data_IF_099946858536
#
_entry.id   IF_099946858536
#
_cell.length_a   1.000
_cell.length_b   1.000
_cell.length_c   1.000
_cell.angle_alpha   90.00
_cell.angle_beta   90.00
_cell.angle_gamma   90.00
#
_symmetry.space_group_name_H-M   'P 1'
#
loop_
_entity.id
_entity.type
_entity.pdbx_description
1 polymer ?
#
# COMPACT_ATOMS: atom_id res chain seq x y z
N UNK A 1 7.67 -10.05 -64.48
CA UNK A 1 6.74 -9.62 -65.33
C UNK A 1 5.48 -9.96 -64.15
N UNK A 2 4.73 -8.77 -64.41
CA UNK A 2 3.58 -8.77 -63.31
C UNK A 2 3.41 -7.73 -62.34
N UNK A 3 2.90 -6.67 -62.32
CA UNK A 3 2.59 -5.66 -61.61
C UNK A 3 1.28 -6.06 -61.61
N UNK A 4 0.39 -5.87 -60.21
CA UNK A 4 -0.96 -5.82 -59.48
C UNK A 4 -0.78 -4.33 -58.94
N UNK A 5 -1.14 -3.18 -59.20
CA UNK A 5 -1.49 -1.87 -58.67
C UNK A 5 -2.80 -2.07 -58.25
N UNK A 6 -3.45 -2.24 -56.82
CA UNK A 6 -4.64 -1.92 -56.59
C UNK A 6 -4.65 -0.61 -55.72
N UNK A 7 -5.75 0.21 -56.11
CA UNK A 7 -6.10 1.54 -55.76
C UNK A 7 -6.98 1.99 -54.23
N UNK A 8 -5.95 2.79 -53.61
CA UNK A 8 -6.39 3.48 -52.23
C UNK A 8 -7.77 4.45 -53.04
N UNK A 9 -8.69 3.90 -52.08
CA UNK A 9 -10.26 4.37 -52.00
C UNK A 9 -10.29 5.38 -50.28
N UNK A 10 -9.85 7.18 -50.52
CA UNK A 10 -9.90 7.49 -49.41
C UNK A 10 -11.43 7.83 -49.13
N UNK A 11 -11.82 7.74 -47.48
CA UNK A 11 -12.78 8.06 -47.36
C UNK A 11 -12.14 9.09 -45.87
N UNK A 12 -12.95 10.43 -46.46
CA UNK A 12 -13.08 11.34 -45.33
C UNK A 12 -13.95 11.27 -44.03
N UNK A 13 -13.78 10.94 -43.16
CA UNK A 13 -15.53 11.37 -42.22
C UNK A 13 -14.39 12.85 -41.42
N UNK A 14 -15.83 13.45 -41.93
CA UNK A 14 -16.04 15.03 -40.79
C UNK A 14 -16.37 14.44 -39.48
N UNK A 15 -15.55 14.68 -38.58
CA UNK A 15 -15.88 15.10 -37.23
C UNK A 15 -16.37 16.13 -37.10
N UNK A 16 -18.05 16.66 -36.55
CA UNK A 16 -18.41 17.67 -36.10
C UNK A 16 -18.03 17.47 -34.16
N UNK A 17 -18.03 18.64 -33.93
CA UNK A 17 -17.66 19.21 -32.60
C UNK A 17 -19.04 19.56 -32.05
N UNK A 18 -19.66 18.82 -31.39
CA UNK A 18 -20.49 19.59 -30.71
C UNK A 18 -20.70 20.42 -29.42
N UNK A 19 -20.37 21.79 -29.31
CA UNK A 19 -19.58 22.01 -28.06
C UNK A 19 -21.13 22.32 -26.93
N UNK A 20 -20.67 21.55 -25.77
CA UNK A 20 -21.79 21.74 -24.54
C UNK A 20 -21.20 23.25 -24.07
N UNK A 21 -22.24 24.41 -23.63
CA UNK A 21 -21.91 25.55 -23.13
C UNK A 21 -22.16 24.95 -21.56
N UNK A 22 -21.57 25.43 -20.78
CA UNK A 22 -21.91 25.23 -18.99
C UNK A 22 -22.33 26.63 -18.94
N UNK A 23 -23.20 27.14 -18.40
CA UNK A 23 -23.83 27.97 -17.77
C UNK A 23 -23.82 27.90 -16.54
N UNK A 24 -23.22 29.09 -16.39
CA UNK A 24 -22.31 29.68 -14.84
C UNK A 24 -24.01 29.99 -14.24
N UNK A 25 -25.00 29.24 -13.19
CA UNK A 25 -26.01 30.40 -12.35
C UNK A 25 -25.28 30.64 -11.26
N UNK A 26 -24.77 32.09 -10.90
CA UNK A 26 -24.73 32.55 -9.64
C UNK A 26 -25.63 32.40 -9.01
N UNK A 27 -25.85 32.34 -8.19
CA UNK A 27 -26.72 32.33 -7.25
C UNK A 27 -26.36 33.21 -5.53
N UNK A 28 -26.70 33.91 -5.24
CA UNK A 28 -26.96 34.78 -4.29
C UNK A 28 -26.56 33.93 -2.96
N UNK A 29 -25.23 35.01 -2.02
CA UNK A 29 -25.24 34.81 -0.90
C UNK A 29 -26.17 35.66 0.08
N UNK A 30 -27.18 34.64 0.77
CA UNK A 30 -27.56 35.23 2.18
C UNK A 30 -26.75 34.83 3.38
N UNK A 31 -26.24 35.75 3.89
CA UNK A 31 -25.87 35.97 5.11
C UNK A 31 -26.90 35.81 6.52
N UNK A 32 -27.34 34.48 7.28
CA UNK A 32 -28.08 33.93 7.70
C UNK A 32 -27.00 33.97 9.07
N UNK A 33 -27.17 35.86 9.69
CA UNK A 33 -26.88 35.94 11.30
C UNK A 33 -27.77 35.33 12.20
N UNK A 34 -27.49 34.50 12.56
CA UNK A 34 -27.60 34.11 13.89
C UNK A 34 -27.05 34.37 14.94
N UNK A 35 -27.81 35.44 15.56
CA UNK A 35 -26.93 36.08 16.86
C UNK A 35 -27.28 35.57 17.80
N UNK A 36 -27.19 34.41 18.88
CA UNK A 36 -27.88 34.06 19.97
C UNK A 36 -27.54 35.06 20.68
N UNK A 37 -28.01 35.61 21.74
CA UNK A 37 -28.36 36.14 22.79
C UNK A 37 -28.31 35.15 24.17
N UNK A 38 -27.16 35.43 25.03
CA UNK A 38 -26.70 34.71 26.10
C UNK A 38 -26.80 35.67 27.08
N UNK A 39 -27.50 35.96 27.58
CA UNK A 39 -27.74 36.51 28.90
C UNK A 39 -26.79 36.25 29.93
N UNK A 40 -25.77 36.79 30.45
CA UNK A 40 -24.92 37.39 31.38
C UNK A 40 -25.49 37.57 32.61
N UNK A 41 -25.91 36.61 33.36
CA UNK A 41 -26.27 36.29 34.75
C UNK A 41 -25.31 36.93 35.74
N UNK A 42 -24.49 37.93 35.76
CA UNK A 42 -23.45 38.77 36.84
C UNK A 42 -24.18 38.44 38.49
N UNK A 43 -24.38 37.41 39.07
CA UNK A 43 -24.29 37.34 40.32
C UNK A 43 -22.85 37.37 41.46
N UNK A 44 -22.28 39.13 41.89
CA UNK A 44 -21.29 38.59 43.00
C UNK A 44 -21.83 38.48 44.05
N UNK A 45 -20.77 37.64 44.84
CA UNK A 45 -20.77 36.95 45.60
C UNK A 45 -18.89 36.71 45.97
N UNK A 46 -18.60 37.20 47.16
CA UNK A 46 -17.46 37.84 47.68
C UNK A 46 -16.48 36.59 48.07
N UNK A 47 -15.17 36.41 47.89
CA UNK A 47 -14.39 35.36 48.21
C UNK A 47 -14.65 34.90 49.95
N UNK A 48 -14.89 33.97 50.36
CA UNK A 48 -14.34 33.27 51.41
C UNK A 48 -12.76 32.25 51.23
N UNK A 49 -12.28 32.41 51.73
CA UNK A 49 -10.98 31.68 51.72
C UNK A 49 -10.79 30.45 52.89
N UNK A 50 -10.88 29.36 51.41
CA UNK A 50 -10.93 27.98 51.69
C UNK A 50 -9.69 27.42 50.82
N UNK A 51 -8.87 26.75 51.63
CA UNK A 51 -7.41 25.77 51.60
C UNK A 51 -6.94 25.47 50.33
N UNK A 52 -5.60 25.76 50.35
CA UNK A 52 -5.18 25.04 48.68
C UNK A 52 -5.15 23.38 49.42
N UNK A 53 -5.64 22.84 48.75
CA UNK A 53 -5.05 20.94 48.71
C UNK A 53 -5.31 20.29 47.51
N UNK A 54 -6.62 20.88 46.57
CA UNK A 54 -6.59 20.40 45.06
C UNK A 54 -6.35 20.52 43.64
N UNK A 55 -4.87 20.98 43.68
CA UNK A 55 -4.50 21.36 42.66
C UNK A 55 -3.81 20.46 41.80
N UNK A 56 -3.25 19.76 42.51
CA UNK A 56 -2.82 18.18 42.11
C UNK A 56 -3.11 17.69 41.33
N UNK A 57 -4.53 16.76 41.10
CA UNK A 57 -5.25 15.89 40.78
C UNK A 57 -5.83 16.01 39.52
N UNK A 58 -5.82 17.32 39.33
CA UNK A 58 -6.66 17.77 37.63
C UNK A 58 -5.90 18.01 36.84
N UNK A 59 -4.47 18.16 37.01
CA UNK A 59 -3.21 18.79 35.74
C UNK A 59 -2.84 17.27 35.35
N UNK A 60 -3.30 16.36 35.83
CA UNK A 60 -2.64 14.61 35.56
C UNK A 60 -3.68 14.22 34.23
N UNK A 61 -4.95 14.65 34.39
CA UNK A 61 -6.56 14.64 33.78
C UNK A 61 -6.16 15.40 32.18
N UNK A 62 -6.11 16.30 32.22
CA UNK A 62 -5.73 17.53 31.30
C UNK A 62 -4.29 17.20 30.50
N UNK A 63 -3.48 16.64 30.73
CA UNK A 63 -2.18 16.00 30.22
C UNK A 63 -2.37 14.65 29.23
N UNK A 64 -3.61 13.85 29.85
CA UNK A 64 -3.98 12.33 29.05
C UNK A 64 -4.68 13.09 28.01
N UNK A 65 -5.70 14.08 28.08
CA UNK A 65 -6.34 14.27 26.85
C UNK A 65 -5.40 15.59 25.68
N UNK A 66 -3.90 15.57 26.02
CA UNK A 66 -3.50 16.40 24.71
C UNK A 66 -2.71 15.10 24.20
N UNK A 67 -2.39 13.88 23.87
CA UNK A 67 -2.06 12.91 23.45
C UNK A 67 -3.47 13.08 22.08
N UNK A 68 -3.18 14.40 21.50
CA UNK A 68 -3.98 14.11 19.73
C UNK A 68 -2.93 13.41 19.54
N UNK A 69 -3.00 11.88 18.99
CA UNK A 69 -1.90 11.42 17.91
C UNK A 69 -2.41 12.48 16.68
N UNK A 70 -1.59 13.15 16.03
CA UNK A 70 -1.95 13.46 14.34
C UNK A 70 -2.42 12.26 13.32
N UNK A 71 -2.97 12.59 12.80
CA UNK A 71 -3.97 11.63 11.40
C UNK A 71 -2.65 10.14 10.72
N UNK A 72 -1.61 11.06 11.25
CA UNK A 72 -0.09 10.36 10.54
C UNK A 72 -0.18 8.87 11.12
N UNK A 73 -0.15 8.66 12.24
CA UNK A 73 -0.57 7.05 12.87
C UNK A 73 -1.47 6.28 12.55
N UNK A 74 -2.60 7.03 11.63
CA UNK A 74 -3.53 5.81 10.84
C UNK A 74 -3.07 4.73 9.61
N UNK A 75 -1.86 4.93 9.10
CA UNK A 75 -1.38 4.18 8.24
C UNK A 75 -1.16 2.81 8.35
N UNK A 76 -1.36 2.09 8.24
CA UNK A 76 -1.10 0.26 8.18
C UNK A 76 0.19 -0.58 7.16
N UNK A 77 0.93 -1.34 7.68
CA UNK A 77 1.99 -2.08 6.62
C UNK A 77 0.80 -1.78 5.43
N UNK A 78 -0.14 -2.34 5.07
CA UNK A 78 -1.01 -2.47 3.86
C UNK A 78 -0.77 -1.19 3.18
N UNK A 79 -0.85 0.09 3.96
CA UNK A 79 -0.96 1.05 2.64
C UNK A 79 0.51 1.74 2.39
N UNK A 80 1.70 1.30 3.13
CA UNK A 80 2.99 1.41 2.65
C UNK A 80 2.95 0.75 1.63
N UNK A 81 2.66 -0.67 1.55
CA UNK A 81 2.83 -1.61 0.47
C UNK A 81 1.97 -1.42 -1.09
N UNK A 82 0.93 -0.48 -0.65
CA UNK A 82 0.22 -0.45 -1.87
C UNK A 82 0.94 0.93 -2.09
N UNK A 83 1.71 2.07 -1.26
CA UNK A 83 2.15 3.21 -2.22
C UNK A 83 3.40 2.33 -3.11
N UNK A 84 4.14 0.99 -2.41
CA UNK A 84 5.07 0.74 -3.09
C UNK A 84 4.89 0.20 -4.05
N UNK A 85 3.86 -0.35 -4.19
CA UNK A 85 3.03 -1.27 -5.52
C UNK A 85 2.89 -0.52 -7.06
N UNK A 86 2.20 0.74 -6.33
CA UNK A 86 1.43 1.80 -7.04
C UNK A 86 3.37 2.24 -7.50
N UNK A 87 4.46 3.04 -6.94
CA UNK A 87 5.82 3.02 -7.53
C UNK A 87 6.20 1.38 -8.85
N UNK A 88 5.68 0.59 -8.38
CA UNK A 88 6.30 -0.60 -9.17
C UNK A 88 4.98 -0.58 -10.72
N UNK A 89 4.09 -0.56 -10.52
CA UNK A 89 2.99 -0.16 -11.67
C UNK A 89 3.35 0.50 -12.39
N UNK A 90 3.29 1.94 -11.86
CA UNK A 90 3.62 3.12 -12.51
C UNK A 90 4.89 3.35 -14.13
N UNK A 91 6.11 2.00 -13.42
CA UNK A 91 6.62 1.70 -13.82
C UNK A 91 6.93 0.82 -14.87
N UNK A 92 6.30 -0.52 -14.77
CA UNK A 92 5.76 -1.83 -15.33
C UNK A 92 4.94 -1.54 -16.56
N UNK A 93 3.79 -0.66 -16.21
CA UNK A 93 2.89 -0.19 -17.74
C UNK A 93 4.24 0.69 -18.66
N UNK A 94 4.98 1.51 -18.19
CA UNK A 94 5.84 1.62 -19.16
C UNK A 94 6.69 1.36 -20.06
N UNK A 95 6.92 -0.25 -19.58
CA UNK A 95 8.20 -1.16 -20.54
C UNK A 95 6.68 -2.28 -20.49
N UNK A 96 5.89 -2.66 -20.66
CA UNK A 96 5.06 -3.76 -20.87
C UNK A 96 3.36 -3.18 -20.79
N UNK A 97 3.04 -2.12 -21.87
CA UNK A 97 1.84 -1.46 -21.70
C UNK A 97 0.91 -2.56 -21.76
N UNK A 98 0.65 -4.11 -22.16
CA UNK A 98 0.05 -5.09 -22.43
C UNK A 98 0.26 -6.21 -20.92
N UNK A 99 -0.73 -5.57 -20.31
CA UNK A 99 -0.87 -5.87 -18.45
C UNK A 99 -1.13 -8.13 -18.45
N UNK A 100 -1.52 -8.09 -19.22
CA UNK A 100 -2.16 -9.45 -19.43
C UNK A 100 -0.65 -10.68 -19.85
N UNK A 101 0.29 -10.14 -20.15
CA UNK A 101 1.61 -10.78 -20.59
C UNK A 101 2.56 -10.68 -19.40
N UNK A 102 1.83 -9.70 -18.35
CA UNK A 102 3.04 -10.13 -17.10
C UNK A 102 2.59 -11.18 -16.06
N UNK A 103 3.09 -12.00 -15.86
CA UNK A 103 2.84 -13.32 -14.49
C UNK A 103 4.23 -12.69 -13.48
N UNK A 104 3.84 -12.37 -12.58
CA UNK A 104 5.22 -12.42 -11.10
C UNK A 104 5.03 -13.16 -9.85
N UNK A 105 6.01 -14.07 -10.33
CA UNK A 105 6.50 -14.80 -8.86
C UNK A 105 6.71 -13.61 -7.55
N UNK A 106 6.08 -13.49 -6.63
CA UNK A 106 6.58 -12.48 -5.00
C UNK A 106 7.40 -13.46 -3.99
N UNK A 107 8.58 -13.13 -3.59
CA UNK A 107 9.21 -13.79 -2.93
C UNK A 107 9.39 -12.99 -2.00
N UNK A 108 9.96 -13.71 -0.78
CA UNK A 108 9.77 -13.70 0.81
C UNK A 108 11.14 -12.37 0.60
N UNK A 109 10.49 -11.35 1.22
CA UNK A 109 11.60 -9.97 1.70
C UNK A 109 12.52 -10.78 2.56
N UNK A 110 14.18 -10.21 2.10
CA UNK A 110 14.61 -11.05 3.24
C UNK A 110 15.76 -9.82 3.74
N UNK A 111 16.62 -10.10 4.63
CA UNK A 111 17.15 -9.20 5.31
C UNK A 111 18.52 -8.81 4.42
N UNK A 112 19.05 -7.99 3.95
CA UNK A 112 19.97 -7.13 3.40
C UNK A 112 21.54 -7.40 4.24
N UNK A 113 21.94 -8.47 4.29
CA UNK A 113 22.94 -9.28 4.95
C UNK A 113 23.67 -9.86 3.81
N UNK A 114 25.07 -10.89 4.43
CA UNK A 114 26.20 -11.25 3.51
C UNK A 114 25.16 -12.37 2.78
N UNK A 115 24.24 -13.11 3.27
CA UNK A 115 23.57 -14.34 2.61
C UNK A 115 22.47 -13.81 1.93
N UNK A 116 21.77 -12.92 1.73
CA UNK A 116 20.51 -12.85 1.23
C UNK A 116 19.58 -13.61 1.25
N UNK A 117 19.44 -14.58 2.64
CA UNK A 117 18.91 -15.96 2.62
C UNK A 117 17.46 -15.57 3.87
N UNK A 118 18.48 -14.76 4.77
CA UNK A 118 17.70 -14.49 5.99
C UNK A 118 15.83 -13.74 5.88
N UNK A 119 14.87 -14.36 6.03
CA UNK A 119 13.56 -14.09 6.50
C UNK A 119 12.92 -13.70 7.79
N UNK A 120 12.25 -12.97 8.04
CA UNK A 120 11.37 -12.79 9.05
C UNK A 120 9.68 -12.47 8.55
N UNK A 121 9.16 -12.57 9.96
CA UNK A 121 7.62 -12.07 9.85
C UNK A 121 7.19 -11.39 8.98
N UNK A 122 7.84 -9.62 9.20
CA UNK A 122 7.53 -9.07 8.44
C UNK A 122 7.90 -9.19 6.78
N UNK A 123 8.89 -9.62 6.38
CA UNK A 123 9.57 -9.76 5.23
C UNK A 123 8.36 -10.47 4.26
N UNK A 124 7.99 -12.17 5.11
CA UNK A 124 7.07 -12.97 5.32
C UNK A 124 5.49 -11.77 4.60
N UNK A 125 4.79 -11.08 5.72
CA UNK A 125 3.98 -10.41 5.64
C UNK A 125 3.61 -9.44 4.23
N UNK A 126 4.88 -8.45 3.84
CA UNK A 126 5.00 -7.91 3.21
C UNK A 126 5.05 -8.88 1.73
N UNK A 127 5.55 -9.47 1.91
CA UNK A 127 5.59 -10.14 0.69
C UNK A 127 3.88 -11.06 -0.10
N UNK A 128 3.02 -11.47 1.41
CA UNK A 128 2.05 -11.95 1.08
C UNK A 128 0.86 -10.43 0.81
N UNK A 129 1.24 -9.28 1.63
CA UNK A 129 0.40 -7.86 0.95
C UNK A 129 0.57 -8.08 -0.37
N UNK A 130 2.09 -8.17 -1.11
CA UNK A 130 2.58 -7.52 -2.82
C UNK A 130 1.34 -8.23 -3.17
N UNK A 131 1.20 -9.31 -3.25
CA UNK A 131 0.46 -10.27 -3.74
C UNK A 131 -1.04 -9.85 -4.15
N UNK A 132 -1.80 -9.42 -2.85
CA UNK A 132 -2.98 -8.84 -2.92
C UNK A 132 -2.94 -7.54 -3.78
N UNK A 133 -1.88 -6.25 -3.67
CA UNK A 133 -1.96 -5.47 -3.95
C UNK A 133 -1.45 -5.74 -6.24
N UNK A 134 -0.90 -6.11 -6.00
CA UNK A 134 -0.18 -6.42 -7.37
C UNK A 134 -1.82 -7.28 -8.30
N UNK A 135 -2.24 -8.46 -7.24
CA UNK A 135 -3.65 -8.43 -8.26
C UNK A 135 -4.80 -7.58 -8.36
N UNK A 136 -4.64 -6.92 -7.14
CA UNK A 136 -5.39 -5.49 -6.80
C UNK A 136 -5.27 -4.33 -8.31
N UNK A 137 -4.32 -4.23 -8.72
CA UNK A 137 -3.71 -3.43 -9.85
C UNK A 137 -4.05 -4.41 -11.52
N UNK A 138 -4.50 -5.68 -11.42
CA UNK A 138 -4.69 -6.02 -12.11
C UNK A 138 -3.20 -7.33 -12.81
N UNK A 139 -2.31 -7.14 -11.82
CA UNK A 139 -0.97 -8.46 -12.66
C UNK A 139 -1.42 -9.63 -12.17
N UNK A 140 -1.14 -10.55 -13.24
CA UNK A 140 -1.05 -12.16 -13.00
C UNK A 140 0.04 -11.80 -12.14
N UNK A 141 -0.48 -13.23 -10.68
CA UNK A 141 0.19 -13.48 -9.55
C UNK A 141 0.70 -15.41 -9.58
N UNK A 142 1.74 -15.36 -9.87
CA UNK A 142 2.45 -16.86 -9.23
C UNK A 142 2.51 -17.21 -7.82
N UNK A 143 1.90 -17.91 -7.50
CA UNK A 143 2.45 -18.42 -5.82
C UNK A 143 2.62 -19.77 -5.83
N UNK A 144 4.11 -19.67 -6.30
CA UNK A 144 5.14 -21.03 -6.49
C UNK A 144 4.97 -22.14 -4.87
N UNK A 145 4.72 -21.38 -3.89
CA UNK A 145 4.14 -22.37 -2.80
C UNK A 145 3.12 -23.02 -2.81
N UNK A 146 1.80 -22.81 -3.70
CA UNK A 146 1.33 -23.76 -3.88
C UNK A 146 1.83 -25.37 -4.75
N UNK A 147 1.22 -26.21 -3.61
CA UNK A 147 1.45 -27.86 -4.30
C UNK A 147 0.45 -28.14 -4.80
N UNK A 148 0.99 -29.56 -5.89
CA UNK A 148 0.34 -30.17 -6.86
C UNK A 148 -1.03 -30.54 -6.47
N UNK A 149 -1.21 -30.76 -5.26
CA UNK A 149 -2.42 -31.77 -4.37
C UNK A 149 -2.54 -31.14 -2.80
N UNK A 150 -4.17 -31.11 -2.71
CA UNK A 150 -4.35 -30.50 -1.31
C UNK A 150 -3.82 -31.28 -0.82
N UNK A 151 -3.17 -31.31 0.56
CA UNK A 151 -3.20 -32.10 1.74
C UNK A 151 -4.30 -32.50 2.81
N UNK A 152 -5.25 -32.89 2.60
CA UNK A 152 -6.27 -33.24 3.53
C UNK A 152 -6.34 -34.05 4.78
N UNK A 153 -6.20 -33.69 5.89
CA UNK A 153 -6.41 -33.71 7.23
C UNK A 153 -6.77 -33.48 8.46
N UNK A 154 -6.81 -34.13 9.50
CA UNK A 154 -7.76 -33.63 10.65
C UNK A 154 -7.19 -32.47 11.30
N UNK A 155 -5.90 -32.17 10.94
CA UNK A 155 -5.53 -30.42 10.89
C UNK A 155 -5.94 -29.46 10.55
N UNK A 156 -6.69 -29.80 9.12
CA UNK A 156 -7.50 -28.92 8.02
C UNK A 156 -6.53 -29.23 6.72
N UNK A 157 -7.24 -28.17 6.46
CA UNK A 157 -6.68 -28.80 4.31
C UNK A 157 -5.62 -27.84 3.97
N UNK A 158 -4.69 -28.37 3.96
CA UNK A 158 -3.55 -27.69 3.13
C UNK A 158 -3.18 -27.56 1.47
N UNK A 159 -2.59 -26.67 1.06
CA UNK A 159 -2.15 -26.37 -0.47
C UNK A 159 -1.32 -25.36 -0.34
N UNK A 160 -0.37 -24.76 0.42
CA UNK A 160 0.37 -24.22 0.54
C UNK A 160 2.05 -24.75 1.37
N UNK A 161 2.63 -24.73 0.92
CA UNK A 161 3.83 -25.73 1.47
C UNK A 161 5.19 -24.91 1.07
N UNK A 162 6.37 -25.00 1.80
CA UNK A 162 7.72 -24.65 1.73
C UNK A 162 8.80 -25.84 1.63
N UNK A 163 8.01 -26.97 1.71
CA UNK A 163 9.15 -28.10 1.29
C UNK A 163 8.77 -28.41 -0.44
N UNK A 164 10.02 -27.99 -0.95
CA UNK A 164 10.68 -28.17 -2.33
C UNK A 164 9.84 -29.57 -2.95
N UNK A 165 9.92 -30.97 -2.24
CA UNK A 165 9.02 -32.30 -2.66
C UNK A 165 8.12 -31.98 -3.07
N UNK A 166 6.93 -31.07 -2.51
CA UNK A 166 5.68 -30.63 -2.49
C UNK A 166 5.18 -29.78 -3.86
N UNK A 167 6.14 -29.00 -3.79
CA UNK A 167 5.94 -27.63 -4.98
C UNK A 167 5.86 -28.57 -6.36
N UNK A 168 5.04 -27.27 -7.07
CA UNK A 168 4.91 -27.83 -8.60
C UNK A 168 6.28 -27.40 -9.18
N UNK A 169 6.75 -28.16 -10.00
CA UNK A 169 8.14 -27.84 -10.72
C UNK A 169 7.84 -26.28 -11.95
N UNK A 170 6.30 -26.29 -12.35
CA UNK A 170 6.05 -25.27 -13.46
C UNK A 170 5.98 -23.93 -13.32
N UNK A 171 7.17 -23.41 -13.72
CA UNK A 171 7.20 -21.99 -13.17
C UNK A 171 6.95 -21.41 -14.59
N UNK A 172 5.86 -21.05 -13.83
CA UNK A 172 4.48 -19.80 -15.03
C UNK A 172 5.01 -18.25 -15.04
N UNK A 173 6.18 -17.80 -13.95
CA UNK A 173 6.55 -16.71 -14.11
C UNK A 173 7.45 -16.08 -15.15
N UNK A 174 7.02 -14.92 -15.90
CA UNK A 174 8.65 -14.46 -16.25
C UNK A 174 8.68 -13.18 -15.75
N UNK A 175 8.66 -12.66 -14.89
CA UNK A 175 9.08 -11.60 -13.45
C UNK A 175 8.79 -12.07 -12.29
N UNK A 176 9.88 -11.73 -11.76
CA UNK A 176 9.76 -12.04 -10.39
C UNK A 176 9.82 -10.46 -9.08
N UNK A 177 9.15 -10.73 -8.45
CA UNK A 177 9.28 -9.44 -7.54
C UNK A 177 10.38 -9.82 -6.17
N UNK A 178 11.36 -8.96 -5.94
CA UNK A 178 12.39 -9.58 -4.86
C UNK A 178 12.76 -8.48 -4.14
N UNK A 179 12.88 -8.61 -3.00
CA UNK A 179 13.10 -7.36 -2.18
C UNK A 179 14.03 -7.38 -0.74
N UNK A 180 14.49 -6.44 -0.53
CA UNK A 180 15.42 -6.59 1.01
C UNK A 180 15.09 -5.05 1.81
N UNK A 181 15.62 -5.40 3.60
CA UNK A 181 15.27 -4.97 4.21
C UNK A 181 16.55 -4.36 5.08
N UNK A 182 16.18 -3.09 5.20
CA UNK A 182 17.29 -2.75 5.90
C UNK A 182 17.00 -1.87 7.35
N UNK A 183 17.64 -2.00 8.77
CA UNK A 183 17.16 -1.82 9.66
C UNK A 183 17.83 -0.06 9.69
N UNK A 184 16.67 0.24 9.95
CA UNK A 184 16.93 2.00 10.84
C UNK A 184 16.54 2.10 12.48
N UNK A 185 17.86 3.11 13.05
CA UNK A 185 16.85 3.68 14.67
C UNK A 185 14.99 3.97 14.18
N UNK A 186 14.84 4.26 13.28
CA UNK A 186 13.55 5.21 13.24
C UNK A 186 12.26 4.03 12.05
N UNK A 187 13.25 3.20 11.76
CA UNK A 187 12.11 2.10 11.13
C UNK A 187 12.92 1.47 10.19
N UNK A 188 12.22 0.26 9.23
CA UNK A 188 12.93 -0.52 8.05
C UNK A 188 12.57 -0.03 7.03
N UNK A 189 13.72 0.24 6.37
CA UNK A 189 13.71 0.57 4.86
C UNK A 189 13.32 -0.65 4.17
N UNK A 190 12.57 -0.50 3.07
CA UNK A 190 12.16 -2.18 2.32
C UNK A 190 12.22 -1.40 0.76
N UNK A 191 13.23 -2.10 -0.03
CA UNK A 191 13.61 -2.09 -1.26
C UNK A 191 13.00 -2.88 -1.82
N UNK A 192 11.91 -2.94 -3.19
CA UNK A 192 12.19 -3.91 -3.65
C UNK A 192 12.02 -3.02 -5.08
N UNK A 193 12.10 -4.43 -6.08
CA UNK A 193 12.28 -4.94 -7.52
C UNK A 193 11.56 -5.95 -8.24
N UNK A 194 10.80 -5.48 -9.57
CA UNK A 194 10.97 -6.60 -10.52
C UNK A 194 11.57 -6.86 -11.40
N UNK A 195 11.94 -7.78 -11.67
CA UNK A 195 12.93 -8.43 -12.59
C UNK A 195 12.71 -9.49 -13.85
N UNK A 196 13.33 -9.27 -14.71
CA UNK A 196 12.61 -10.24 -15.68
C UNK A 196 13.34 -11.22 -15.71
N UNK A 197 12.84 -12.46 -15.49
CA UNK A 197 13.77 -13.95 -15.23
C UNK A 197 14.20 -14.28 -16.33
N UNK A 198 14.30 -14.00 -17.35
CA UNK A 198 14.98 -14.05 -18.31
C UNK A 198 16.26 -13.59 -18.85
N UNK A 199 15.74 -12.27 -18.86
CA UNK A 199 17.05 -10.90 -18.90
C UNK A 199 17.97 -11.16 -18.17
N UNK A 200 17.51 -10.80 -16.95
CA UNK A 200 17.84 -10.50 -15.56
C UNK A 200 17.28 -9.12 -15.20
N UNK A 201 16.94 -8.28 -16.05
CA UNK A 201 17.04 -6.84 -16.28
C UNK A 201 15.26 -5.94 -14.62
N UNK A 202 16.33 -5.11 -14.53
CA UNK A 202 14.95 -4.95 -13.66
C UNK A 202 14.09 -4.31 -14.14
N UNK A 203 13.00 -4.01 -13.97
CA UNK A 203 12.04 -3.49 -14.89
C UNK A 203 11.09 -2.67 -14.21
N UNK A 204 11.08 -2.45 -13.10
CA UNK A 204 10.52 -1.80 -11.84
C UNK A 204 11.21 -1.91 -10.54
N UNK A 205 11.08 -0.87 -9.72
CA UNK A 205 12.08 -0.51 -8.46
C UNK A 205 11.21 0.67 -7.46
N UNK A 206 10.97 -0.16 -6.45
CA UNK A 206 10.44 0.98 -5.19
C UNK A 206 11.01 1.17 -3.93
N UNK A 207 11.02 1.93 -3.35
CA UNK A 207 11.94 1.96 -1.55
C UNK A 207 11.22 2.90 -0.68
N UNK A 208 10.36 2.17 0.28
CA UNK A 208 9.92 2.83 1.62
C UNK A 208 10.75 2.78 2.62
N UNK A 209 10.26 4.03 3.37
CA UNK A 209 10.66 3.51 4.86
C UNK A 209 9.36 3.42 5.67
N UNK A 210 9.39 2.21 6.03
CA UNK A 210 8.35 2.15 7.39
C UNK A 210 8.76 2.31 8.95
N UNK A 211 8.18 3.23 9.39
CA UNK A 211 8.25 3.53 10.55
C UNK A 211 7.93 2.37 11.56
N UNK A 212 9.17 2.50 12.96
CA UNK A 212 8.78 1.49 14.21
C UNK A 212 7.18 1.63 14.94
N UNK A 213 6.73 2.55 14.77
CA UNK A 213 5.54 2.75 15.10
C UNK A 213 4.28 2.05 14.23
N UNK A 214 4.35 1.67 13.05
CA UNK A 214 3.73 0.88 12.22
C UNK A 214 4.22 -0.79 12.31
N UNK A 215 4.72 -1.35 13.06
CA UNK A 215 5.58 -2.27 13.26
C UNK A 215 5.24 -2.44 14.43
N UNK A 216 5.02 -1.86 15.65
CA UNK A 216 4.62 -1.91 16.91
C UNK A 216 3.04 -2.23 16.61
N UNK A 217 2.27 -1.74 16.06
CA UNK A 217 0.84 -1.39 16.32
C UNK A 217 0.11 -2.98 15.82
N UNK A 218 1.27 -3.69 14.45
CA UNK A 218 0.44 -4.50 13.51
C UNK A 218 1.53 -5.98 14.74
N UNK A 219 2.31 -5.81 15.68
CA UNK A 219 2.57 -6.75 16.08
C UNK A 219 3.73 -7.92 15.48
N UNK A 220 4.07 -7.12 14.76
CA UNK A 220 5.65 -7.65 13.80
C UNK A 220 6.58 -7.28 14.59
N UNK A 221 7.09 -8.92 15.01
CA UNK A 221 8.69 -9.08 15.34
C UNK A 221 9.60 -8.96 14.29
N UNK A 222 10.22 -8.42 14.91
CA UNK A 222 12.11 -8.02 13.66
C UNK A 222 13.14 -9.14 14.03
N UNK A 223 13.08 -9.81 14.79
CA UNK A 223 13.31 -10.76 15.30
C UNK A 223 13.55 -11.97 14.21
N UNK A 224 14.69 -12.51 13.41
CA UNK A 224 14.56 -13.94 12.18
C UNK A 224 14.86 -15.10 13.39
N UNK A 225 13.76 -15.96 13.30
CA UNK A 225 14.02 -17.44 14.33
C UNK A 225 15.07 -18.17 14.05
#
# INVERSE_FOLDING_TARGET
MFYKLSAIAGLTATLALTGCSITQNNEHNESINTRSDYTVLTQSSQPTPVHANQSVQQQSEYDTARQFTPLKHHKTLANYVEQMALDLVDTLEAEAPDNNSINIAVTTIVDLDASLNKSNQLGNQLAETFIHQLQKFGYGVVDFKTMDNIDVSNRGDFVLSRDIEKLSESSMANYVLAGTLIYRPNGVAVNTRVINVHSKHIVASSRKLIPLYVLNKEDIYLSSN
#
